data_IF_719630560106
#
_entry.id   IF_719630560106
#
_cell.length_a   1.000
_cell.length_b   1.000
_cell.length_c   1.000
_cell.angle_alpha   90.00
_cell.angle_beta   90.00
_cell.angle_gamma   90.00
#
_symmetry.space_group_name_H-M   'P 1'
#
loop_
_entity.id
_entity.type
_entity.pdbx_description
1 polymer ?
#
# COMPACT_ATOMS: atom_id res chain seq x y z
N UNK A 1 -11.79 -4.20 28.95
CA UNK A 1 -13.35 -3.67 28.53
C UNK A 1 -13.50 -4.16 27.06
N UNK A 2 -13.95 -5.04 26.59
CA UNK A 2 -13.73 -6.38 25.20
C UNK A 2 -14.35 -5.05 24.06
N UNK A 3 -15.67 -3.48 24.67
CA UNK A 3 -16.39 -3.47 23.70
C UNK A 3 -15.17 -2.56 23.21
N UNK A 4 -13.83 -1.64 23.87
CA UNK A 4 -13.05 -0.91 23.22
C UNK A 4 -12.48 -1.34 22.83
N UNK A 5 -11.79 -2.61 22.96
CA UNK A 5 -10.70 -3.46 22.00
C UNK A 5 -11.57 -3.83 20.45
N UNK A 6 -12.68 -4.03 20.37
CA UNK A 6 -13.35 -3.58 19.12
C UNK A 6 -13.84 -2.41 18.51
N UNK A 7 -13.91 -1.71 19.30
CA UNK A 7 -13.42 -0.20 18.69
C UNK A 7 -12.77 0.17 18.28
N UNK A 8 -11.15 -0.18 18.62
CA UNK A 8 -10.08 0.35 18.47
C UNK A 8 -9.54 -0.69 17.14
N UNK A 9 -9.65 -1.63 16.73
CA UNK A 9 -9.75 -2.70 16.03
C UNK A 9 -10.39 -2.05 14.61
N UNK A 10 -11.49 -1.54 14.54
CA UNK A 10 -12.27 -1.11 13.68
C UNK A 10 -11.89 0.06 12.71
N UNK A 11 -11.02 0.99 13.96
CA UNK A 11 -10.60 2.19 13.31
C UNK A 11 -9.68 1.52 12.85
N UNK A 12 -8.58 0.94 13.51
CA UNK A 12 -7.33 0.77 12.97
C UNK A 12 -7.72 0.09 11.63
N UNK A 13 -8.81 -0.61 11.15
CA UNK A 13 -9.20 -1.39 9.82
C UNK A 13 -9.46 -0.51 9.27
N UNK A 14 -9.97 0.73 9.30
CA UNK A 14 -10.32 1.70 8.22
C UNK A 14 -9.32 2.93 8.32
N UNK A 15 -8.41 3.37 9.25
CA UNK A 15 -7.11 3.65 8.81
C UNK A 15 -6.35 2.82 7.90
N UNK A 16 -6.18 1.81 7.97
CA UNK A 16 -5.51 0.64 7.32
C UNK A 16 -5.98 0.69 5.62
N UNK A 17 -7.04 1.28 5.28
CA UNK A 17 -8.32 1.24 4.38
C UNK A 17 -7.93 2.65 3.72
N UNK A 18 -7.27 3.93 4.68
CA UNK A 18 -7.50 5.26 4.11
C UNK A 18 -6.28 5.05 3.39
N UNK A 19 -4.61 4.51 4.16
CA UNK A 19 -3.46 4.83 3.63
C UNK A 19 -3.68 3.17 2.66
N UNK A 20 -4.34 2.66 2.32
CA UNK A 20 -4.23 1.76 1.15
C UNK A 20 -4.53 2.74 0.07
N UNK A 21 -5.77 3.06 0.20
CA UNK A 21 -6.40 4.15 -1.30
C UNK A 21 -4.71 4.91 -1.48
N UNK A 22 -4.21 6.18 -0.09
CA UNK A 22 -3.30 6.38 -1.13
C UNK A 22 -2.04 6.05 -1.28
N UNK A 23 -1.83 5.05 -0.80
CA UNK A 23 -0.72 4.10 -1.83
C UNK A 23 -0.94 3.65 -2.96
N UNK A 24 -1.89 2.97 -3.14
CA UNK A 24 -2.59 2.78 -4.48
C UNK A 24 -2.88 4.12 -5.56
N UNK A 25 -2.91 4.96 -4.83
CA UNK A 25 -2.55 6.26 -6.19
C UNK A 25 -1.27 6.75 -6.16
N UNK A 26 -1.01 6.99 -5.20
CA UNK A 26 1.12 6.48 -5.31
C UNK A 26 1.47 6.09 -6.02
N UNK A 27 1.40 4.56 -6.30
CA UNK A 27 1.78 3.52 -7.09
C UNK A 27 1.43 3.79 -8.51
N UNK A 28 0.28 4.46 -8.66
CA UNK A 28 -0.60 4.81 -9.92
C UNK A 28 0.38 6.07 -10.61
N UNK A 29 0.65 6.70 -9.93
CA UNK A 29 1.53 7.98 -9.87
C UNK A 29 3.14 7.94 -10.67
N UNK A 30 3.40 6.57 -9.50
CA UNK A 30 5.09 5.99 -10.17
C UNK A 30 4.87 5.21 -11.14
N UNK A 31 3.85 4.69 -11.32
CA UNK A 31 3.71 3.85 -12.65
C UNK A 31 4.02 4.62 -14.01
N UNK A 32 3.08 5.85 -13.99
CA UNK A 32 2.87 6.75 -14.97
C UNK A 32 4.67 7.47 -14.91
N UNK A 33 5.16 8.26 -14.21
CA UNK A 33 6.96 8.90 -14.23
C UNK A 33 7.43 7.70 -14.71
N UNK A 34 7.06 6.12 -14.32
CA UNK A 34 8.01 5.26 -15.00
C UNK A 34 7.79 4.78 -16.84
N UNK A 35 6.79 5.60 -17.03
CA UNK A 35 6.44 5.21 -18.14
C UNK A 35 6.77 6.73 -19.17
N UNK A 36 6.86 7.85 -18.56
CA UNK A 36 7.26 8.96 -18.75
C UNK A 36 8.68 8.98 -18.80
N UNK A 37 9.41 8.67 -17.79
CA UNK A 37 11.04 8.73 -18.08
C UNK A 37 11.53 7.54 -19.25
N UNK A 38 10.81 6.44 -19.49
CA UNK A 38 11.19 5.68 -20.44
C UNK A 38 11.15 6.24 -21.89
N UNK A 39 9.52 7.22 -22.10
CA UNK A 39 9.48 7.79 -22.85
C UNK A 39 10.81 8.92 -23.01
N UNK A 40 10.80 10.08 -22.51
CA UNK A 40 12.08 10.59 -22.57
C UNK A 40 13.38 10.16 -22.99
N UNK A 41 13.90 8.62 -22.13
CA UNK A 41 14.53 8.19 -22.60
C UNK A 41 14.89 7.78 -24.34
N UNK A 42 13.58 7.27 -24.63
CA UNK A 42 13.49 6.86 -26.22
C UNK A 42 14.32 8.12 -27.36
N UNK A 43 13.26 9.51 -26.27
CA UNK A 43 13.79 10.42 -27.27
C UNK A 43 14.94 11.07 -27.30
N UNK A 44 16.34 10.70 -26.37
CA UNK A 44 17.20 10.83 -25.94
C UNK A 44 16.91 12.25 -25.04
N UNK A 45 16.09 12.45 -24.08
CA UNK A 45 16.02 13.76 -23.22
C UNK A 45 16.19 13.21 -22.14
N UNK A 46 16.41 12.07 -21.76
CA UNK A 46 16.35 11.53 -20.26
C UNK A 46 17.66 10.46 -20.18
N UNK A 47 18.51 10.09 -19.64
CA UNK A 47 19.56 9.24 -19.83
C UNK A 47 18.59 7.53 -19.12
N UNK A 48 19.23 6.45 -19.05
CA UNK A 48 19.16 5.66 -18.63
C UNK A 48 19.04 5.07 -16.72
N UNK A 49 19.88 6.18 -16.24
CA UNK A 49 19.83 6.03 -14.84
C UNK A 49 18.27 6.97 -14.21
N UNK A 50 17.36 8.04 -15.15
CA UNK A 50 16.48 8.11 -14.59
C UNK A 50 15.43 7.02 -14.66
N UNK A 51 15.39 6.82 -15.38
CA UNK A 51 14.01 5.38 -15.87
C UNK A 51 14.72 4.19 -14.79
N UNK A 52 15.83 3.46 -14.83
CA UNK A 52 16.02 3.01 -12.93
C UNK A 52 15.54 3.62 -12.20
N UNK A 53 15.88 4.61 -12.12
CA UNK A 53 14.96 5.37 -10.68
C UNK A 53 13.71 5.46 -10.36
N UNK A 54 12.97 5.77 -11.60
CA UNK A 54 11.36 5.80 -11.96
C UNK A 54 11.04 4.14 -11.39
N UNK A 55 11.59 3.64 -12.11
CA UNK A 55 11.34 2.13 -11.36
C UNK A 55 11.62 1.67 -10.22
N UNK A 56 12.29 1.93 -9.53
CA UNK A 56 13.14 1.99 -8.08
C UNK A 56 11.83 2.37 -7.65
N UNK A 57 11.82 3.63 -7.85
CA UNK A 57 10.63 4.51 -7.12
C UNK A 57 9.35 3.82 -6.83
N UNK A 58 8.94 3.23 -8.25
CA UNK A 58 7.44 2.34 -8.39
C UNK A 58 7.55 1.08 -7.39
N UNK A 59 8.57 0.30 -7.76
CA UNK A 59 8.50 -0.78 -6.99
C UNK A 59 8.46 -0.46 -5.21
N UNK A 60 9.09 0.22 -5.12
CA UNK A 60 9.51 0.94 -3.74
C UNK A 60 7.93 1.16 -2.94
N UNK A 61 7.11 2.07 -3.81
CA UNK A 61 5.57 2.30 -3.17
C UNK A 61 4.93 0.97 -3.65
N UNK A 62 4.89 -0.34 -4.95
CA UNK A 62 4.24 -1.63 -4.91
C UNK A 62 4.35 -2.32 -3.57
N UNK A 63 5.51 -2.35 -3.24
CA UNK A 63 5.61 -3.08 -1.47
C UNK A 63 5.29 -2.89 -0.60
N UNK A 64 5.27 -1.18 -0.47
CA UNK A 64 4.58 -0.35 0.74
C UNK A 64 3.21 -0.82 0.57
N UNK A 65 2.38 -0.55 -0.60
CA UNK A 65 0.88 -0.99 -0.83
C UNK A 65 0.64 -2.25 -0.61
N UNK A 66 1.65 -3.49 -0.43
CA UNK A 66 1.33 -4.23 -0.42
C UNK A 66 1.56 -5.06 1.17
N UNK A 67 2.49 -4.26 1.79
CA UNK A 67 2.78 -4.61 3.48
C UNK A 67 1.31 -3.63 4.04
N UNK A 68 0.67 -2.58 3.62
CA UNK A 68 -0.34 -1.85 3.86
C UNK A 68 -1.50 -2.66 4.09
N UNK A 69 -1.93 -4.14 2.85
CA UNK A 69 -2.74 -5.16 2.91
C UNK A 69 -2.54 -5.86 3.71
N UNK A 70 -1.50 -6.32 3.46
CA UNK A 70 -1.26 -7.42 4.56
C UNK A 70 -1.32 -6.86 6.19
N UNK A 71 -1.44 -6.04 6.23
CA UNK A 71 -1.63 -5.25 7.90
C UNK A 71 -2.87 -5.44 8.11
N UNK A 72 -3.87 -4.67 7.04
CA UNK A 72 -5.39 -4.38 7.19
C UNK A 72 -5.73 -5.82 6.93
N UNK A 73 -5.55 -6.81 6.17
CA UNK A 73 -5.82 -8.61 6.49
C UNK A 73 -5.47 -8.90 7.82
N UNK A 74 -4.50 -8.39 8.64
CA UNK A 74 -4.14 -8.87 9.78
C UNK A 74 -5.29 -8.17 10.74
N UNK A 75 -5.59 -7.39 10.98
CA UNK A 75 -5.50 -6.33 11.78
C UNK A 75 -7.52 -7.29 11.73
N UNK A 76 -8.53 -7.26 10.35
CA UNK A 76 -9.25 -8.36 9.97
C UNK A 76 -9.69 -9.35 10.95
N UNK A 77 -8.27 -9.85 10.83
CA UNK A 77 -7.94 -11.10 11.25
C UNK A 77 -7.76 -11.47 13.08
N UNK A 78 -7.33 -10.23 13.32
CA UNK A 78 -7.71 -9.99 15.11
C UNK A 78 -8.90 -9.93 15.52
N UNK A 79 -9.21 -8.81 14.93
CA UNK A 79 -11.03 -8.54 15.32
C UNK A 79 -12.10 -9.92 15.00
N UNK A 80 -11.57 -10.46 14.07
CA UNK A 80 -12.54 -11.44 14.19
C UNK A 80 -11.88 -12.66 15.40
N UNK A 81 -10.93 -13.24 15.59
CA UNK A 81 -10.61 -13.28 17.03
C UNK A 81 -10.95 -12.81 17.90
N UNK A 82 -11.00 -11.57 18.44
CA UNK A 82 -11.25 -10.86 19.29
C UNK A 82 -12.94 -10.85 19.90
N UNK A 83 -13.78 -10.98 18.82
CA UNK A 83 -15.03 -11.14 18.77
C UNK A 83 -15.79 -12.53 19.23
N UNK A 84 -14.75 -13.59 19.30
CA UNK A 84 -15.08 -14.67 20.10
C UNK A 84 -14.70 -15.74 18.93
N UNK A 85 -14.58 -15.60 17.96
CA UNK A 85 -14.51 -16.80 16.43
C UNK A 85 -13.02 -17.91 17.04
N UNK A 86 -13.41 -17.98 17.80
CA UNK A 86 -11.72 -18.76 18.32
C UNK A 86 -12.46 -19.79 19.72
N UNK A 87 -13.65 -20.07 19.86
CA UNK A 87 -14.19 -20.53 20.62
C UNK A 87 -14.69 -22.06 20.63
N UNK A 88 -14.05 -23.09 19.86
CA UNK A 88 -13.72 -24.37 20.55
C UNK A 88 -11.96 -24.64 20.00
#
# INVERSE_FOLDING_TARGET
NAVGEVSDALVRIEKLKQQQDTAANRVKVLQQATKNASLLFKNGLANYLEVITAQSNALQGELELTSIKRDELSAVSDLYRSLGGGWR
#
